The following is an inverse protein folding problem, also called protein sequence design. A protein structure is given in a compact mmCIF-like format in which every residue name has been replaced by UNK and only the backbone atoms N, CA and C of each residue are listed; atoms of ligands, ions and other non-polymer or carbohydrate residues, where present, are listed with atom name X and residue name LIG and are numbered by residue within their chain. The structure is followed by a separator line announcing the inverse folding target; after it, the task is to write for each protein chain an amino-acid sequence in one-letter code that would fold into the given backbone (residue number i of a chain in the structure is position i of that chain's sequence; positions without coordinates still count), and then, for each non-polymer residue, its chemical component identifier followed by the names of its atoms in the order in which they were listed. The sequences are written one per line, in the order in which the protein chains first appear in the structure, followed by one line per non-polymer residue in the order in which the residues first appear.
data_IF_539089547000
#
_entry.id   IF_539089547000
#
_cell.length_a   1.000
_cell.length_b   1.000
_cell.length_c   1.000
_cell.angle_alpha   90.00
_cell.angle_beta   90.00
_cell.angle_gamma   90.00
#
_symmetry.space_group_name_H-M   'P 1'
#
loop_
_entity.id
_entity.type
_entity.pdbx_description
1 polymer ?
#
# COMPACT_ATOMS: atom_id res chain seq x y z
N UNK A 1 -15.06 6.41 -2.54
CA UNK A 1 -13.84 5.78 -3.78
C UNK A 1 -14.47 5.88 -5.13
N UNK A 2 -13.88 5.98 -6.38
CA UNK A 2 -14.32 6.27 -7.78
C UNK A 2 -14.06 4.74 -8.28
N UNK A 3 -14.65 3.79 -7.31
CA UNK A 3 -14.53 2.51 -7.71
C UNK A 3 -15.84 1.64 -7.10
N UNK A 4 -16.57 1.78 -7.85
CA UNK A 4 -18.40 0.89 -7.76
C UNK A 4 -18.51 -0.08 -8.42
N UNK A 5 -17.11 -1.26 -8.40
CA UNK A 5 -17.25 -2.51 -9.09
C UNK A 5 -16.59 -3.41 -8.32
N UNK A 6 -17.61 -4.24 -7.68
CA UNK A 6 -17.11 -5.34 -6.65
C UNK A 6 -15.70 -6.29 -7.13
N UNK A 7 -15.79 -6.55 -8.28
CA UNK A 7 -14.11 -7.41 -8.85
C UNK A 7 -13.03 -5.86 -8.41
N UNK A 8 -13.47 -4.96 -7.68
CA UNK A 8 -12.17 -4.55 -7.19
C UNK A 8 -11.32 -4.60 -5.88
N UNK A 9 -12.31 -5.45 -5.21
CA UNK A 9 -11.41 -5.98 -4.12
C UNK A 9 -10.83 -7.35 -4.77
N UNK A 10 -10.25 -8.22 -4.11
CA UNK A 10 -9.11 -9.12 -4.15
C UNK A 10 -9.91 -10.42 -4.69
N UNK A 11 -10.58 -10.37 -5.73
CA UNK A 11 -11.40 -11.44 -6.70
C UNK A 11 -10.41 -12.29 -7.36
N UNK A 12 -10.79 -13.43 -8.02
CA UNK A 12 -10.50 -14.04 -9.44
C UNK A 12 -9.34 -13.35 -10.13
N UNK A 13 -9.86 -12.06 -11.06
CA UNK A 13 -8.68 -11.57 -11.77
C UNK A 13 -8.00 -10.97 -11.13
N UNK A 14 -7.75 -10.37 -9.99
CA UNK A 14 -6.68 -9.83 -9.04
C UNK A 14 -5.87 -11.11 -8.46
N UNK A 15 -6.66 -12.15 -7.92
CA UNK A 15 -5.29 -13.26 -7.42
C UNK A 15 -4.59 -14.31 -8.92
N UNK A 16 -5.14 -13.96 -9.88
CA UNK A 16 -4.59 -14.29 -10.66
C UNK A 16 -3.62 -13.88 -11.14
N UNK A 17 -3.62 -12.26 -11.51
CA UNK A 17 -2.29 -11.15 -11.90
C UNK A 17 -1.72 -11.53 -10.77
N UNK A 18 -1.86 -11.34 -9.02
CA UNK A 18 -1.30 -11.45 -8.03
C UNK A 18 -0.27 -12.72 -8.17
N UNK A 19 -0.70 -13.86 -8.65
CA UNK A 19 -0.39 -15.23 -9.28
C UNK A 19 1.36 -14.84 -10.07
N UNK A 20 0.91 -14.13 -11.25
CA UNK A 20 1.43 -14.33 -12.21
C UNK A 20 2.56 -13.22 -12.26
N UNK A 21 1.93 -12.04 -11.51
CA UNK A 21 3.55 -10.74 -11.84
C UNK A 21 3.06 -10.08 -10.26
N UNK A 22 3.94 -9.04 -10.22
CA UNK A 22 4.25 -8.34 -8.63
C UNK A 22 2.90 -7.24 -8.85
N UNK A 23 2.08 -7.75 -8.61
CA UNK A 23 0.60 -6.34 -8.08
C UNK A 23 1.06 -5.76 -6.82
N UNK A 24 1.17 -4.60 -6.74
CA UNK A 24 1.32 -3.30 -5.61
C UNK A 24 -0.41 -3.29 -4.86
N UNK A 25 -0.28 -3.28 -4.45
CA UNK A 25 -2.57 -3.05 -3.38
C UNK A 25 -2.33 -1.66 -3.60
N UNK A 26 -3.55 -1.44 -3.96
CA UNK A 26 -4.15 -0.15 -3.78
C UNK A 26 -3.93 1.04 -2.89
N UNK A 27 -4.22 0.06 -1.73
CA UNK A 27 -4.49 0.72 -0.47
C UNK A 27 -2.49 0.82 -0.09
N UNK A 28 -1.69 0.66 -1.07
CA UNK A 28 0.08 0.94 -0.63
C UNK A 28 -0.08 1.66 -2.44
N UNK A 29 -0.35 1.89 -3.54
CA UNK A 29 -0.39 2.21 -4.42
C UNK A 29 -0.96 3.47 -4.35
N UNK A 30 -1.88 4.11 -3.86
CA UNK A 30 -2.93 5.11 -4.23
C UNK A 30 -2.83 5.87 -2.09
N UNK A 31 -1.88 5.61 -1.52
CA UNK A 31 -1.39 5.68 -0.03
C UNK A 31 -1.57 7.37 0.25
N UNK A 32 -0.97 7.90 -1.02
CA UNK A 32 -0.25 8.99 -1.05
C UNK A 32 -1.05 10.51 -0.40
N UNK A 33 -2.69 10.24 -0.88
CA UNK A 33 -3.45 11.04 -0.06
C UNK A 33 -3.97 11.31 1.52
N UNK A 34 -3.95 10.24 2.06
CA UNK A 34 -4.05 9.72 3.09
C UNK A 34 -3.16 9.75 3.93
N UNK A 35 -2.05 9.27 3.13
CA UNK A 35 -0.69 9.67 4.21
C UNK A 35 -0.09 11.67 4.32
N UNK A 36 -0.53 12.01 3.63
CA UNK A 36 -0.14 13.48 3.25
C UNK A 36 -1.79 14.13 4.71
N UNK A 37 -2.27 13.90 4.29
CA UNK A 37 -3.40 14.27 5.56
C UNK A 37 -2.93 13.84 7.10
N UNK A 38 -2.55 12.28 7.12
CA UNK A 38 -1.47 11.90 8.72
C UNK A 38 -0.51 12.70 9.08
N UNK A 39 0.30 13.45 7.49
CA UNK A 39 1.12 14.62 7.89
C UNK A 39 0.85 15.62 8.48
N UNK A 40 -0.18 16.23 7.81
CA UNK A 40 -0.87 17.44 8.57
C UNK A 40 -1.36 17.29 9.48
N UNK A 41 -1.72 16.69 9.77
CA UNK A 41 -2.36 16.36 11.43
C UNK A 41 -1.24 16.28 12.37
N UNK A 42 -0.37 16.11 12.15
CA UNK A 42 0.93 16.19 13.34
C UNK A 42 1.55 16.95 13.35
N UNK A 43 0.93 18.46 13.44
CA UNK A 43 1.13 19.98 13.98
C UNK A 43 2.36 20.47 14.15
N UNK A 44 3.64 19.74 14.13
CA UNK A 44 4.76 19.98 14.71
C UNK A 44 5.75 20.01 13.43
N UNK A 45 5.29 19.47 12.28
CA UNK A 45 6.51 19.53 11.35
C UNK A 45 6.50 20.69 10.59
N UNK A 46 7.19 21.16 9.80
CA UNK A 46 7.41 22.23 8.71
C UNK A 46 6.83 20.93 7.24
N UNK A 47 5.73 21.86 6.83
CA UNK A 47 5.22 21.57 5.90
C UNK A 47 5.82 21.93 4.54
N UNK A 48 6.79 21.25 3.62
CA UNK A 48 6.86 21.77 2.09
C UNK A 48 6.46 20.40 1.78
N UNK A 49 6.64 20.46 -0.37
CA UNK A 49 6.48 19.78 -0.92
C UNK A 49 7.52 18.35 -0.58
N UNK A 50 8.44 18.52 -0.41
CA UNK A 50 9.73 17.61 0.01
C UNK A 50 9.41 16.87 0.97
N UNK A 51 8.71 17.30 2.02
CA UNK A 51 8.58 16.71 3.48
C UNK A 51 7.35 15.51 3.11
N UNK A 52 6.55 15.88 2.20
CA UNK A 52 5.24 15.43 1.64
C UNK A 52 5.47 14.27 0.87
N UNK A 53 6.88 14.53 -0.05
CA UNK A 53 6.77 13.09 -0.42
C UNK A 53 8.03 12.29 -0.40
N UNK A 54 8.76 13.04 0.42
CA UNK A 54 9.87 11.89 1.24
C UNK A 54 8.88 10.82 2.32
N UNK A 55 8.07 11.71 2.79
CA UNK A 55 7.03 10.63 3.68
C UNK A 55 5.98 9.63 2.92
N UNK A 56 5.75 10.15 2.30
CA UNK A 56 5.26 9.30 0.99
C UNK A 56 5.67 8.34 0.52
N UNK A 57 7.19 8.30 0.06
CA UNK A 57 7.82 7.46 -0.97
C UNK A 57 8.21 6.87 0.40
N UNK A 58 8.66 6.81 1.70
CA UNK A 58 8.98 6.19 2.62
C UNK A 58 8.16 5.27 3.10
N UNK A 59 6.99 5.79 3.45
CA UNK A 59 5.98 4.72 3.67
C UNK A 59 5.77 3.66 2.83
N UNK A 60 5.44 3.92 1.77
CA UNK A 60 5.32 3.18 0.62
C UNK A 60 6.88 2.17 0.29
N UNK A 61 7.97 2.47 0.12
CA UNK A 61 8.99 1.59 0.35
C UNK A 61 9.38 0.84 1.31
N UNK A 62 8.67 1.08 2.69
CA UNK A 62 8.66 0.27 3.93
C UNK A 62 7.41 -0.48 3.98
N UNK A 63 6.32 -0.47 3.52
CA UNK A 63 5.44 -1.15 3.18
C UNK A 63 5.95 -2.57 2.40
N UNK A 64 6.61 -1.74 1.20
CA UNK A 64 7.00 -2.88 -0.18
C UNK A 64 8.07 -3.63 0.50
N UNK A 65 8.88 -3.53 1.29
CA UNK A 65 9.93 -3.98 1.80
C UNK A 65 9.46 -4.23 3.35
N UNK A 66 8.64 -4.26 3.68
CA UNK A 66 7.81 -5.55 4.83
C UNK A 66 6.76 -6.99 3.63
N UNK A 67 6.47 -6.57 2.86
CA UNK A 67 5.95 -7.39 1.85
C UNK A 67 7.07 -8.58 1.17
N UNK A 68 8.10 -7.71 1.43
CA UNK A 68 9.38 -8.52 0.60
C UNK A 68 10.07 -9.53 1.79
N UNK A 69 9.95 -8.83 2.90
CA UNK A 69 10.42 -9.48 4.17
C UNK A 69 9.57 -10.75 4.69
N UNK A 70 8.62 -10.98 4.50
CA UNK A 70 7.06 -11.80 4.70
C UNK A 70 7.70 -13.05 3.70
N UNK A 71 7.70 -12.27 2.24
CA UNK A 71 7.71 -13.42 0.80
C UNK A 71 8.39 -12.83 0.26
N UNK A 72 9.50 -13.60 0.06
CA UNK A 72 10.57 -13.35 -0.90
C UNK A 72 10.46 -13.60 -2.72
N UNK A 73 8.99 -14.30 -3.15
CA UNK A 73 8.33 -14.06 -4.09
C UNK A 73 8.27 -12.69 -4.96
N UNK A 74 8.64 -12.93 -6.10
CA UNK A 74 8.62 -11.57 -6.92
C UNK A 74 6.74 -11.46 -7.49
N UNK A 75 6.54 -11.96 -7.02
CA UNK A 75 4.59 -12.65 -7.06
C UNK A 75 4.31 -12.89 -5.37
N UNK A 76 2.42 -12.58 -6.11
CA UNK A 76 2.05 -13.00 -4.48
C UNK A 76 2.19 -11.52 -3.71
N UNK A 77 2.75 -9.96 -4.00
CA UNK A 77 2.58 -8.90 -3.28
C UNK A 77 1.40 -8.51 -2.58
N UNK A 78 0.44 -8.73 -3.60
CA UNK A 78 -0.86 -7.85 -3.22
C UNK A 78 -1.27 -8.94 -1.89
N UNK A 79 -1.63 -10.22 -2.05
CA UNK A 79 -1.94 -11.05 -1.14
C UNK A 79 -0.90 -11.01 0.49
N UNK A 80 0.48 -11.02 0.01
CA UNK A 80 1.36 -10.66 0.99
C UNK A 80 0.72 -9.50 2.19
N UNK A 81 0.78 -8.54 0.96
CA UNK A 81 0.37 -7.30 1.98
C UNK A 81 -0.69 -7.18 3.05
N UNK A 82 -1.57 -7.70 2.14
CA UNK A 82 -3.24 -7.57 2.79
C UNK A 82 -3.25 -8.63 3.97
N UNK A 83 -2.38 -9.98 4.14
CA UNK A 83 -2.50 -10.48 5.13
C UNK A 83 -1.34 -9.71 6.26
N UNK A 84 -0.11 -8.93 5.84
CA UNK A 84 0.12 -7.99 7.07
C UNK A 84 -0.77 -7.12 7.31
N UNK A 85 -1.55 -6.38 6.80
CA UNK A 85 -2.51 -5.24 7.15
C UNK A 85 -3.38 -5.97 8.00
N UNK A 86 -4.33 -6.79 7.54
CA UNK A 86 -5.25 -8.21 8.40
C UNK A 86 -4.17 -8.35 10.32
N UNK A 87 -2.88 -8.69 9.64
CA UNK A 87 -2.45 -9.36 11.37
C UNK A 87 -2.38 -8.02 12.27
N UNK A 88 -1.88 -6.66 11.76
CA UNK A 88 -2.04 -5.48 12.21
C UNK A 88 -3.37 -4.46 12.99
N UNK A 89 -4.59 -5.18 12.19
CA UNK A 89 -6.35 -4.75 13.06
C UNK A 89 -6.69 -6.15 13.52
N UNK A 90 -5.88 -6.87 13.88
CA UNK A 90 -6.40 -8.34 14.75
C UNK A 90 -5.37 -7.91 15.98
#
# INVERSE_FOLDING_TARGET
MPFADPEIFYGPVYEHADHSVAVVPDFIANCGMARTFALLMQGNLEISDESIFEDISSTIESALKHCHARSQAPTRVASTAFAIALDQLL
#
